data_IF_927973906565
#
_entry.id   IF_927973906565
#
_cell.length_a   1.000
_cell.length_b   1.000
_cell.length_c   1.000
_cell.angle_alpha   90.00
_cell.angle_beta   90.00
_cell.angle_gamma   90.00
#
_symmetry.space_group_name_H-M   'P 1'
#
loop_
_entity.id
_entity.type
_entity.pdbx_description
1 polymer ?
#
# COMPACT_ATOMS: atom_id res chain seq x y z
N UNK A 1 0.25 -15.57 -17.16
CA UNK A 1 -0.13 -14.53 -15.88
C UNK A 1 -1.46 -13.92 -15.74
N UNK A 2 -1.67 -14.90 -14.96
CA UNK A 2 -3.66 -14.44 -15.12
C UNK A 2 -3.72 -12.75 -14.36
N UNK A 3 -4.81 -12.23 -14.72
CA UNK A 3 -5.21 -11.07 -14.96
C UNK A 3 -5.07 -10.24 -12.85
N UNK A 4 -5.65 -10.85 -12.27
CA UNK A 4 -5.33 -10.52 -11.13
C UNK A 4 -4.23 -10.03 -10.39
N UNK A 5 -2.80 -11.54 -10.56
CA UNK A 5 -1.63 -11.24 -10.30
C UNK A 5 -1.18 -9.57 -11.06
N UNK A 6 -1.59 -9.67 -12.65
CA UNK A 6 -0.65 -8.46 -13.15
C UNK A 6 -1.85 -7.61 -12.36
N UNK A 7 -3.02 -7.02 -11.84
CA UNK A 7 -3.57 -5.83 -11.16
C UNK A 7 -3.06 -5.90 -10.26
N UNK A 8 -2.40 -6.70 -8.72
CA UNK A 8 -1.25 -6.47 -7.94
C UNK A 8 -0.13 -6.03 -8.25
N UNK A 9 0.43 -6.40 -9.42
CA UNK A 9 1.66 -5.46 -9.82
C UNK A 9 1.46 -4.12 -9.83
N UNK A 10 0.28 -4.20 -10.88
CA UNK A 10 0.37 -2.44 -10.84
C UNK A 10 -0.08 -1.51 -10.13
N UNK A 11 -0.77 -2.39 -8.77
CA UNK A 11 -1.18 -1.11 -7.68
C UNK A 11 0.65 -1.58 -7.33
N UNK A 12 1.59 -2.31 -6.86
CA UNK A 12 2.67 -2.31 -6.31
C UNK A 12 3.40 -1.29 -7.14
N UNK A 13 3.16 -1.02 -8.25
CA UNK A 13 4.26 -0.33 -9.16
C UNK A 13 3.53 1.20 -8.77
N UNK A 14 1.80 1.66 -8.71
CA UNK A 14 1.60 2.64 -8.29
C UNK A 14 2.22 3.25 -6.95
N UNK A 15 1.91 2.21 -5.76
CA UNK A 15 2.07 2.96 -4.63
C UNK A 15 4.22 3.14 -4.46
N UNK A 16 4.40 2.19 -5.63
CA UNK A 16 5.92 2.14 -5.36
C UNK A 16 6.52 3.74 -5.83
N UNK A 17 5.66 4.45 -6.90
CA UNK A 17 5.99 5.64 -7.18
C UNK A 17 5.93 6.49 -6.16
N UNK A 18 4.41 6.45 -5.84
CA UNK A 18 3.86 7.61 -4.48
C UNK A 18 4.86 7.43 -3.40
N UNK A 19 5.21 6.03 -2.98
CA UNK A 19 6.36 6.21 -1.96
C UNK A 19 7.85 6.87 -2.42
N UNK A 20 8.14 6.56 -3.30
CA UNK A 20 9.31 7.18 -4.00
C UNK A 20 9.48 8.37 -4.13
N UNK A 21 8.45 9.33 -4.64
CA UNK A 21 7.97 10.91 -5.21
C UNK A 21 8.09 11.04 -3.50
N UNK A 22 6.90 10.73 -2.31
CA UNK A 22 7.27 11.48 -1.58
C UNK A 22 8.34 11.44 -0.42
N UNK A 23 9.39 10.09 -0.39
CA UNK A 23 10.34 9.69 0.41
C UNK A 23 11.49 10.96 -0.25
N UNK A 24 11.33 11.35 -1.66
CA UNK A 24 11.96 12.83 -2.47
C UNK A 24 11.80 14.35 -1.87
N UNK A 25 10.47 14.11 -1.87
CA UNK A 25 10.04 15.38 -1.02
C UNK A 25 10.28 15.75 0.18
N UNK A 26 10.05 14.50 0.89
CA UNK A 26 10.43 14.71 2.70
C UNK A 26 12.06 15.05 2.98
N UNK A 27 12.59 14.24 2.02
CA UNK A 27 14.23 14.61 2.06
C UNK A 27 14.75 15.72 1.40
N UNK A 28 14.24 16.67 0.69
CA UNK A 28 14.73 17.57 -0.15
C UNK A 28 14.47 18.57 0.98
N UNK A 29 15.97 19.39 0.84
CA UNK A 29 16.24 20.51 1.67
C UNK A 29 15.44 22.01 0.93
N UNK A 30 14.34 21.93 0.17
CA UNK A 30 14.06 23.10 -0.05
C UNK A 30 12.54 22.48 0.35
N UNK A 31 12.15 21.58 1.19
CA UNK A 31 10.86 21.15 1.81
C UNK A 31 9.99 21.97 2.46
N UNK A 32 10.99 22.97 3.42
CA UNK A 32 10.15 23.89 4.25
C UNK A 32 10.12 25.48 3.48
N UNK A 33 10.79 25.86 2.45
CA UNK A 33 10.88 26.48 1.39
C UNK A 33 9.72 26.78 0.92
N UNK A 34 9.64 26.02 -0.10
CA UNK A 34 8.55 25.46 -0.80
C UNK A 34 7.13 25.71 -0.67
N UNK A 35 6.61 25.60 0.80
CA UNK A 35 4.99 25.03 1.32
C UNK A 35 4.27 24.41 0.55
N UNK A 36 3.53 23.48 1.13
CA UNK A 36 2.93 22.23 0.37
C UNK A 36 3.51 21.34 0.53
N UNK A 37 4.31 20.38 1.22
CA UNK A 37 4.80 19.53 1.36
C UNK A 37 4.12 19.15 2.28
N UNK A 38 3.12 19.63 3.55
CA UNK A 38 1.92 18.92 4.49
C UNK A 38 1.00 18.63 3.20
N UNK A 39 0.37 19.07 2.69
CA UNK A 39 -0.69 19.20 1.62
C UNK A 39 -0.51 18.37 0.97
N UNK A 40 0.90 18.02 0.54
CA UNK A 40 1.10 16.92 -0.59
C UNK A 40 0.96 15.50 0.32
N UNK A 41 2.04 15.70 2.00
CA UNK A 41 1.98 14.24 2.85
C UNK A 41 0.45 14.34 3.17
N UNK A 42 -0.46 14.65 3.54
CA UNK A 42 -1.80 14.62 4.04
C UNK A 42 -2.55 13.83 2.43
N UNK A 43 -2.54 14.49 1.28
CA UNK A 43 -3.17 13.55 0.16
C UNK A 43 -2.43 12.22 -0.27
N UNK A 44 -1.12 11.89 0.16
CA UNK A 44 -0.49 10.75 -0.13
C UNK A 44 -1.19 9.77 1.34
N UNK A 45 -1.09 10.16 2.34
CA UNK A 45 -1.99 9.52 3.66
C UNK A 45 -3.34 9.17 3.46
N UNK A 46 -4.05 10.05 2.52
CA UNK A 46 -5.15 9.60 2.57
C UNK A 46 -5.46 8.63 1.19
N UNK A 47 -4.31 9.25 0.36
CA UNK A 47 -4.60 7.90 -0.90
C UNK A 47 -4.17 6.63 0.06
N UNK A 48 -3.32 6.31 0.35
CA UNK A 48 -3.02 4.87 1.05
C UNK A 48 -3.89 4.86 1.98
N UNK A 49 -4.57 5.54 2.87
CA UNK A 49 -5.72 4.72 3.47
C UNK A 49 -6.82 4.42 3.25
N UNK A 50 -7.08 5.12 1.89
CA UNK A 50 -8.38 4.69 0.82
C UNK A 50 -8.45 3.23 -0.02
N UNK A 51 -6.68 3.43 -0.52
CA UNK A 51 -6.81 2.38 -1.71
C UNK A 51 -6.33 1.32 -0.88
N UNK A 52 -4.46 1.34 -0.33
CA UNK A 52 -3.94 0.10 -0.30
C UNK A 52 -4.59 -0.48 1.06
N UNK A 53 -5.49 -0.02 1.92
CA UNK A 53 -5.67 -0.64 3.04
C UNK A 53 -7.36 -1.12 3.06
N UNK A 54 -7.99 -0.43 1.84
CA UNK A 54 -9.36 -0.81 1.85
C UNK A 54 -9.71 -1.83 0.55
N UNK A 55 -8.46 -1.54 -0.10
CA UNK A 55 -8.66 -2.22 -1.74
C UNK A 55 -7.65 -3.32 -1.91
N UNK A 56 -6.20 -3.10 -2.14
CA UNK A 56 -5.02 -3.84 -2.23
C UNK A 56 -5.09 -4.45 -1.00
N UNK A 57 -5.02 -4.15 -0.30
CA UNK A 57 -4.21 -5.70 1.06
C UNK A 57 -5.69 -6.70 1.13
N UNK A 58 -6.78 -6.13 1.34
CA UNK A 58 -8.13 -7.18 1.37
C UNK A 58 -7.75 -8.35 0.13
N UNK A 59 -7.91 -7.84 -0.69
CA UNK A 59 -7.30 -8.95 -2.50
C UNK A 59 -6.20 -9.66 -1.89
N UNK A 60 -5.02 -9.36 -1.38
CA UNK A 60 -3.99 -9.89 -1.07
C UNK A 60 -4.20 -10.89 -0.17
N UNK A 61 -4.96 -10.53 1.01
CA UNK A 61 -5.19 -11.44 2.08
C UNK A 61 -6.56 -12.72 1.61
N UNK A 62 -7.06 -12.26 0.45
CA UNK A 62 -7.79 -13.56 -0.17
C UNK A 62 -6.72 -14.15 -1.49
N UNK A 63 -5.77 -14.07 -1.78
CA UNK A 63 -4.73 -14.77 -2.31
C UNK A 63 -4.17 -15.61 -1.23
N UNK A 64 -3.80 -15.05 0.06
CA UNK A 64 -3.06 -15.55 1.03
C UNK A 64 -3.93 -16.59 1.39
N UNK A 65 -5.16 -16.27 2.10
CA UNK A 65 -5.74 -17.08 2.67
C UNK A 65 -6.02 -18.61 1.18
N UNK A 66 -5.84 -18.20 0.09
CA UNK A 66 -6.46 -19.43 -0.82
C UNK A 66 -4.95 -20.40 -0.85
N UNK A 67 -3.68 -19.78 -0.31
CA UNK A 67 -2.36 -20.16 -0.29
C UNK A 67 -2.44 -20.96 0.82
N UNK A 68 -3.27 -20.79 1.68
CA UNK A 68 -2.69 -21.95 2.90
C UNK A 68 -3.94 -23.22 2.58
N UNK A 69 -4.17 -23.57 2.18
CA UNK A 69 -5.14 -24.61 2.03
C UNK A 69 -4.12 -25.12 0.79
N UNK A 70 -2.95 -25.13 0.66
CA UNK A 70 -2.10 -25.76 -0.47
C UNK A 70 -1.18 -26.29 -0.26
N UNK A 71 -0.96 -27.16 0.96
CA UNK A 71 -0.08 -27.94 1.65
C UNK A 71 0.98 -27.25 1.83
N UNK A 72 1.31 -25.95 2.28
CA UNK A 72 2.65 -25.31 2.23
C UNK A 72 3.08 -25.42 3.45
N UNK A 73 4.21 -25.94 3.18
CA UNK A 73 5.63 -26.03 4.30
C UNK A 73 5.42 -25.23 5.46
N UNK A 74 6.18 -25.82 6.40
CA UNK A 74 6.06 -25.05 8.12
C UNK A 74 6.44 -23.22 7.61
N UNK A 75 8.01 -22.97 7.00
CA UNK A 75 8.60 -21.55 6.63
C UNK A 75 7.32 -20.82 5.64
N UNK A 76 6.63 -21.79 4.82
CA UNK A 76 5.20 -20.74 3.86
C UNK A 76 4.78 -20.56 4.14
N UNK A 77 3.99 -21.37 5.67
CA UNK A 77 3.01 -20.89 6.63
C UNK A 77 3.17 -19.96 7.67
N UNK A 78 4.66 -20.18 7.71
CA UNK A 78 4.86 -18.53 8.39
C UNK A 78 5.26 -17.22 7.97
N UNK A 79 5.25 -17.25 6.76
CA UNK A 79 5.31 -16.52 5.68
C UNK A 79 4.40 -15.79 5.16
N UNK A 80 3.42 -16.70 4.86
CA UNK A 80 2.05 -16.40 4.49
C UNK A 80 1.64 -15.56 6.01
N UNK A 81 1.34 -16.12 6.96
CA UNK A 81 0.85 -15.61 8.40
C UNK A 81 1.51 -14.23 8.64
N UNK A 82 2.87 -14.35 8.84
CA UNK A 82 3.58 -12.90 9.16
C UNK A 82 3.35 -11.39 7.98
N UNK A 83 2.71 -11.95 7.20
CA UNK A 83 2.35 -10.95 6.03
C UNK A 83 0.68 -10.50 6.07
N UNK A 84 -0.07 -11.33 6.57
CA UNK A 84 -1.64 -11.26 6.94
C UNK A 84 -1.22 -10.57 8.23
N UNK A 85 -0.59 -10.64 8.95
CA UNK A 85 -0.15 -9.71 10.26
C UNK A 85 0.33 -8.45 9.80
N UNK A 86 1.01 -8.25 8.63
CA UNK A 86 1.21 -6.69 8.83
C UNK A 86 0.22 -5.64 7.90
N UNK A 87 -0.40 -5.96 7.15
CA UNK A 87 -1.84 -5.65 6.54
C UNK A 87 -2.38 -5.19 8.13
N UNK A 88 -2.53 -5.41 9.15
CA UNK A 88 -2.88 -4.94 10.16
C UNK A 88 -2.12 -3.64 10.98
N UNK A 89 -0.55 -4.08 11.12
CA UNK A 89 0.12 -3.11 11.08
C UNK A 89 0.53 -1.94 10.18
N UNK A 90 0.61 -2.12 9.07
CA UNK A 90 0.52 -1.43 8.49
C UNK A 90 -0.52 0.01 8.28
N UNK A 91 -2.01 -0.73 8.08
CA UNK A 91 -3.33 0.26 8.37
C UNK A 91 -2.95 1.10 9.91
N UNK A 92 -2.70 0.34 11.02
CA UNK A 92 -2.29 1.34 12.13
C UNK A 92 -1.49 2.33 12.51
N UNK A 93 -0.26 1.95 11.07
CA UNK A 93 0.62 3.37 10.89
C UNK A 93 0.66 4.07 9.71
N UNK A 94 -0.92 4.03 9.15
CA UNK A 94 -1.94 4.73 8.32
C UNK A 94 -2.68 5.85 9.21
N UNK A 95 -3.19 4.82 10.16
CA UNK A 95 -4.38 5.98 10.98
C UNK A 95 -3.37 6.49 11.48
N UNK A 96 -1.92 6.30 12.41
CA UNK A 96 -1.36 6.78 13.20
C UNK A 96 -0.49 8.03 12.52
N UNK A 97 -0.02 8.16 11.01
CA UNK A 97 0.55 9.00 10.24
C UNK A 97 -0.42 10.27 9.73
N UNK A 98 -2.06 10.11 9.99
CA UNK A 98 -2.81 10.54 9.48
C UNK A 98 -2.92 11.88 10.52
N UNK A 99 -2.94 11.08 12.31
CA UNK A 99 -3.50 11.79 13.28
C UNK A 99 -2.24 12.63 13.14
N UNK A 100 -1.34 12.50 13.22
CA UNK A 100 0.10 13.51 12.95
C UNK A 100 0.15 14.66 12.39
N UNK A 101 0.04 13.85 10.73
CA UNK A 101 -0.36 15.72 9.90
C UNK A 101 -1.63 16.67 10.31
N UNK A 102 -2.91 15.55 10.72
CA UNK A 102 -3.90 16.15 11.26
C UNK A 102 -3.04 16.95 12.20
N UNK A 103 -2.24 16.56 13.23
CA UNK A 103 -2.22 17.47 14.67
C UNK A 103 -0.95 18.53 14.25
N UNK A 104 -0.44 18.09 13.22
CA UNK A 104 1.01 19.58 12.38
C UNK A 104 -0.23 20.90 11.23
N UNK A 105 -0.87 20.52 10.94
CA UNK A 105 -2.20 21.27 10.22
C UNK A 105 -2.75 21.98 11.11
N UNK A 106 -3.54 21.46 12.58
CA UNK A 106 -3.86 21.76 13.47
C UNK A 106 -2.91 22.97 14.34
N UNK A 107 -1.53 23.02 13.75
CA UNK A 107 -0.72 23.77 15.38
C UNK A 107 -0.38 23.47 16.33
N UNK A 108 -0.66 22.03 16.46
CA UNK A 108 -0.16 21.08 17.62
C UNK A 108 1.17 20.97 17.56
N UNK A 109 1.89 20.58 18.41
CA UNK A 109 3.10 20.79 19.70
C UNK A 109 4.01 19.76 18.59
N UNK A 110 3.32 18.99 17.87
CA UNK A 110 4.16 17.50 16.74
C UNK A 110 5.15 18.53 15.79
N UNK A 111 6.45 18.38 16.02
CA UNK A 111 7.19 19.44 14.88
C UNK A 111 7.42 18.68 13.21
N UNK A 112 7.66 19.76 12.57
CA UNK A 112 7.75 19.02 10.79
C UNK A 112 8.93 18.21 10.56
N UNK A 113 9.80 17.97 11.74
CA UNK A 113 10.46 17.43 11.75
C UNK A 113 10.36 15.77 12.04
N UNK A 114 9.90 15.68 13.35
CA UNK A 114 9.32 14.76 13.44
C UNK A 114 8.13 13.93 12.86
N UNK A 115 7.26 15.00 12.47
CA UNK A 115 6.27 14.10 11.33
C UNK A 115 7.27 13.57 10.09
N UNK A 116 8.39 14.10 9.89
CA UNK A 116 8.86 13.73 8.70
C UNK A 116 9.63 12.45 8.84
N UNK A 117 10.17 12.51 10.46
CA UNK A 117 10.77 10.93 10.53
C UNK A 117 9.62 9.92 10.27
N UNK A 118 8.78 10.03 10.70
CA UNK A 118 6.95 9.15 10.99
C UNK A 118 7.53 8.84 9.94
N UNK A 119 6.82 9.73 8.77
CA UNK A 119 6.70 9.52 7.04
C UNK A 119 7.94 8.93 6.48
N UNK A 120 8.91 8.99 6.63
CA UNK A 120 9.99 7.68 6.54
C UNK A 120 9.80 6.58 7.05
N UNK A 121 9.48 6.67 7.98
CA UNK A 121 9.33 5.06 9.14
C UNK A 121 8.27 4.57 8.34
N UNK A 122 7.45 5.56 8.38
CA UNK A 122 6.15 4.52 7.34
C UNK A 122 6.49 4.30 6.20
N UNK A 123 6.89 5.17 5.01
CA UNK A 123 7.54 4.75 3.60
C UNK A 123 8.55 3.59 3.50
N UNK A 124 9.40 3.14 4.36
CA UNK A 124 10.66 2.26 4.96
C UNK A 124 9.18 0.98 5.21
N UNK A 125 8.70 0.70 5.93
CA UNK A 125 7.74 -0.37 6.15
C UNK A 125 6.82 -0.87 5.03
N UNK A 126 6.57 0.09 4.37
CA UNK A 126 5.23 -0.19 2.92
C UNK A 126 6.51 -0.91 1.73
N UNK A 127 7.86 -0.50 1.53
CA UNK A 127 8.53 -0.65 0.57
C UNK A 127 9.43 -2.29 0.61
N UNK A 128 9.48 -2.59 1.73
CA UNK A 128 9.66 -3.56 2.58
C UNK A 128 9.04 -4.69 2.63
N UNK A 129 7.57 -4.10 2.61
CA UNK A 129 6.18 -5.10 2.78
C UNK A 129 6.20 -5.30 1.03
N UNK A 130 5.88 -4.70 0.41
CA UNK A 130 5.83 -5.11 -1.24
C UNK A 130 7.22 -5.72 -1.70
N UNK A 131 8.27 -5.53 -0.86
CA UNK A 131 9.49 -6.32 -1.43
C UNK A 131 9.47 -7.62 -1.69
N UNK A 132 8.90 -7.87 -0.30
CA UNK A 132 8.73 -9.06 0.46
C UNK A 132 7.61 -10.27 -0.51
N UNK A 133 6.47 -9.25 -1.03
CA UNK A 133 5.11 -9.96 -1.81
C UNK A 133 5.72 -10.32 -2.85
N UNK A 134 6.68 -9.32 -3.29
CA UNK A 134 6.82 -9.54 -5.09
C UNK A 134 7.94 -10.70 -4.71
N UNK A 135 8.90 -10.64 -4.08
CA UNK A 135 10.46 -11.89 -4.16
C UNK A 135 9.85 -12.94 -3.61
N UNK A 136 8.61 -13.21 -2.74
CA UNK A 136 8.73 -14.41 -2.28
C UNK A 136 7.34 -14.95 -2.43
N UNK A 137 6.13 -14.25 -1.95
CA UNK A 137 4.82 -14.62 -1.84
C UNK A 137 4.06 -14.75 -2.84
N UNK A 138 4.21 -13.53 -4.26
CA UNK A 138 3.38 -14.05 -5.52
C UNK A 138 4.48 -14.97 -6.80
N UNK A 139 5.22 -15.43 -6.33
CA UNK A 139 6.25 -16.42 -6.76
C UNK A 139 5.72 -17.71 -6.18
N UNK A 140 5.16 -18.00 -5.03
CA UNK A 140 4.93 -18.73 -4.51
C UNK A 140 3.32 -18.77 -4.86
N UNK A 141 2.56 -18.14 -4.76
CA UNK A 141 1.00 -18.37 -5.22
C UNK A 141 1.11 -18.50 -6.70
N UNK A 142 2.16 -17.97 -7.24
CA UNK A 142 2.42 -18.51 -8.90
C UNK A 142 2.46 -19.73 -8.99
N UNK A 143 2.92 -19.65 -8.11
CA UNK A 143 3.68 -21.92 -8.04
C UNK A 143 2.39 -22.84 -7.40
N UNK A 144 1.51 -22.21 -6.76
CA UNK A 144 0.89 -23.05 -6.35
C UNK A 144 -0.78 -23.22 -6.71
N UNK A 145 -1.03 -21.83 -7.01
CA UNK A 145 -1.94 -21.63 -7.47
C UNK A 145 -2.25 -22.37 -8.95
N UNK A 146 -3.92 -22.75 -9.50
CA UNK A 146 -3.83 -23.01 -10.48
C UNK A 146 -4.42 -22.03 -11.24
N UNK A 147 -4.98 -21.44 -12.33
CA UNK A 147 -5.48 -20.47 -13.04
C UNK A 147 -6.68 -20.38 -12.72
N UNK A 148 -8.06 -21.75 -12.44
CA UNK A 148 -9.12 -22.31 -12.29
C UNK A 148 -9.05 -21.19 -10.58
N UNK A 149 -7.82 -20.95 -10.07
CA UNK A 149 -7.98 -20.62 -8.51
C UNK A 149 -8.00 -18.97 -8.54
N UNK A 150 -7.35 -18.45 -9.36
CA UNK A 150 -7.03 -17.20 -9.81
C UNK A 150 -8.32 -16.45 -10.76
N UNK A 151 -8.91 -17.19 -11.99
CA UNK A 151 -10.08 -16.71 -12.23
C UNK A 151 -11.59 -17.05 -11.27
N UNK A 152 -11.30 -17.82 -9.97
CA UNK A 152 -12.20 -17.95 -9.03
C UNK A 152 -11.77 -16.48 -8.13
N UNK A 153 -10.53 -16.19 -7.70
CA UNK A 153 -10.18 -14.39 -7.03
C UNK A 153 -10.95 -13.57 -7.72
N UNK A 154 -10.70 -13.29 -9.05
CA UNK A 154 -10.90 -12.34 -10.01
C UNK A 154 -12.75 -12.10 -9.71
N UNK A 155 -13.38 -13.22 -9.98
CA UNK A 155 -14.96 -13.25 -9.77
C UNK A 155 -15.22 -13.07 -8.43
N UNK A 156 -14.91 -13.22 -7.29
CA UNK A 156 -15.08 -12.93 -5.98
C UNK A 156 -14.95 -11.17 -5.47
N UNK A 157 -13.78 -11.09 -6.39
CA UNK A 157 -13.28 -9.36 -6.75
C UNK A 157 -14.50 -8.28 -7.36
N UNK A 158 -14.24 -9.07 -8.83
CA UNK A 158 -15.56 -8.15 -9.47
C UNK A 158 -17.06 -8.70 -8.46
N UNK A 159 -17.62 -9.46 -7.74
CA UNK A 159 -18.99 -9.29 -7.18
C UNK A 159 -18.66 -8.50 -5.99
N UNK A 160 -17.46 -7.90 -5.20
CA UNK A 160 -17.76 -7.07 -4.38
C UNK A 160 -16.88 -5.78 -4.95
N UNK A 161 -17.32 -5.34 -6.15
CA UNK A 161 -17.07 -4.25 -6.70
C UNK A 161 -17.58 -3.01 -6.43
N UNK A 162 -17.36 -1.99 -5.79
CA UNK A 162 -18.13 -0.76 -5.59
C UNK A 162 -17.67 0.18 -6.82
N UNK A 163 -18.69 0.95 -7.38
CA UNK A 163 -18.66 1.45 -8.73
C UNK A 163 -17.54 2.66 -8.29
N UNK A 164 -18.06 3.27 -6.70
CA UNK A 164 -17.07 4.28 -6.25
C UNK A 164 -15.69 4.35 -5.68
N UNK A 165 -15.46 3.29 -5.76
CA UNK A 165 -13.68 2.82 -5.83
C UNK A 165 -12.86 3.01 -7.26
N UNK A 166 -13.80 2.57 -7.92
CA UNK A 166 -12.68 3.22 -9.69
C UNK A 166 -12.56 4.63 -9.29
N UNK A 167 -13.95 5.63 -9.02
CA UNK A 167 -13.75 6.93 -9.27
C UNK A 167 -12.44 7.45 -7.88
N UNK A 168 -12.42 6.78 -6.97
CA UNK A 168 -10.96 7.09 -6.27
C UNK A 168 -9.66 6.83 -6.55
N UNK A 169 -9.93 5.61 -7.21
CA UNK A 169 -8.59 5.35 -7.89
C UNK A 169 -8.15 5.96 -8.98
N UNK A 170 -8.78 6.78 -9.69
CA UNK A 170 -8.35 7.81 -10.90
C UNK A 170 -8.61 9.09 -10.24
N UNK A 171 -9.05 9.37 -9.20
CA UNK A 171 -8.82 10.97 -8.52
C UNK A 171 -7.01 10.79 -7.98
N UNK A 172 -6.50 9.73 -7.71
CA UNK A 172 -5.09 9.71 -7.09
C UNK A 172 -4.16 9.68 -8.51
N UNK A 173 -4.51 9.59 -9.96
CA UNK A 173 -3.60 9.18 -10.73
C UNK A 173 -2.85 10.74 -10.87
N UNK A 174 -4.15 11.29 -11.18
CA UNK A 174 -3.50 13.02 -11.40
C UNK A 174 -2.66 13.11 -10.04
N UNK A 175 -2.77 13.10 -8.85
CA UNK A 175 -1.85 13.19 -7.66
C UNK A 175 -0.85 12.48 -7.94
N UNK A 176 -0.69 11.39 -8.27
CA UNK A 176 0.60 10.43 -8.44
C UNK A 176 1.70 10.97 -9.82
N UNK A 177 0.70 11.49 -10.74
CA UNK A 177 1.36 12.27 -11.85
C UNK A 177 2.34 13.76 -11.52
N UNK A 178 1.51 14.49 -10.97
CA UNK A 178 2.24 15.61 -10.01
C UNK A 178 3.00 15.20 -9.27
N UNK A 179 3.09 14.32 -8.32
CA UNK A 179 4.65 13.93 -7.43
C UNK A 179 5.53 13.37 -8.60
N UNK A 180 5.14 13.29 -9.51
CA UNK A 180 6.15 12.55 -10.23
C UNK A 180 6.55 13.55 -11.25
N UNK A 181 6.36 14.35 -11.43
CA UNK A 181 6.55 15.62 -12.34
C UNK A 181 7.78 16.61 -11.91
#
# INVERSE_FOLDING_TARGET
MSDFMNRLREDHARLGRAVTAMRAHIQSPERTKRGGWLDLLASLVDYVAEYPDVVHHPREDRLFERLVDQGLTPAERQLVAMNLSEHAKLAEATERLMADVDAVLAGATLSETDLAAHALTYLDLQVEHMRREETQLFPLAERLLSEADFEALDKELDAQRDPLFEQRATRYDDLLEFIAA
#
